data_IF_284522393328
#
_entry.id   IF_284522393328
#
_cell.length_a   1.000
_cell.length_b   1.000
_cell.length_c   1.000
_cell.angle_alpha   90.00
_cell.angle_beta   90.00
_cell.angle_gamma   90.00
#
_symmetry.space_group_name_H-M   'P 1'
#
loop_
_entity.id
_entity.type
_entity.pdbx_description
1 polymer ?
#
# COMPACT_ATOMS: atom_id res chain seq x y z
N UNK A 1 -16.83 15.18 14.78
CA UNK A 1 -15.49 14.50 13.56
C UNK A 1 -16.20 14.06 12.47
N UNK A 2 -15.42 14.62 11.39
CA UNK A 2 -15.74 13.91 10.17
C UNK A 2 -15.28 12.44 9.98
N UNK A 3 -15.99 11.47 9.88
CA UNK A 3 -15.79 10.02 9.50
C UNK A 3 -15.93 9.93 8.15
N UNK A 4 -14.94 9.10 7.70
CA UNK A 4 -14.94 8.26 6.48
C UNK A 4 -14.96 6.76 6.25
N UNK A 5 -15.07 5.94 5.19
CA UNK A 5 -15.75 4.31 5.42
C UNK A 5 -14.08 4.35 5.37
N UNK A 6 -13.79 2.94 6.38
CA UNK A 6 -12.63 1.92 6.26
C UNK A 6 -12.29 1.77 4.98
N UNK A 7 -13.17 1.00 3.86
CA UNK A 7 -13.03 0.29 2.85
C UNK A 7 -12.03 1.85 1.65
N UNK A 8 -12.56 2.87 1.89
CA UNK A 8 -12.30 4.32 0.60
C UNK A 8 -10.71 4.30 1.56
N UNK A 9 -10.37 4.29 2.98
CA UNK A 9 -9.33 4.65 3.02
C UNK A 9 -8.09 2.90 3.26
N UNK A 10 -8.50 1.77 3.00
CA UNK A 10 -7.91 0.72 2.23
C UNK A 10 -7.33 1.01 0.86
N UNK A 11 -8.31 1.49 0.43
CA UNK A 11 -8.38 1.51 -1.08
C UNK A 11 -6.99 2.22 -1.29
N UNK A 12 -7.05 3.63 -0.99
CA UNK A 12 -6.19 5.11 -0.59
C UNK A 12 -4.73 4.67 -0.06
N UNK A 13 -4.84 3.70 0.82
CA UNK A 13 -3.74 3.30 1.51
C UNK A 13 -2.56 2.22 0.42
N UNK A 14 -3.58 0.87 -0.03
CA UNK A 14 -3.18 0.28 -1.30
C UNK A 14 -2.40 0.59 -2.36
N UNK A 15 -2.90 2.00 -3.36
CA UNK A 15 -2.91 2.88 -4.06
C UNK A 15 -2.25 3.53 -4.15
N UNK A 16 -2.19 4.51 -2.87
CA UNK A 16 -0.64 5.24 -2.13
C UNK A 16 0.62 4.70 -2.34
N UNK A 17 0.55 3.50 -2.15
CA UNK A 17 1.95 2.39 -1.54
C UNK A 17 2.51 2.37 -2.97
N UNK A 18 1.66 1.91 -3.85
CA UNK A 18 2.14 1.66 -5.44
C UNK A 18 2.83 2.76 -6.01
N UNK A 19 1.83 3.94 -6.23
CA UNK A 19 2.18 5.05 -6.81
C UNK A 19 3.34 5.54 -6.23
N UNK A 20 3.54 5.63 -5.03
CA UNK A 20 4.80 6.18 -4.61
C UNK A 20 6.17 5.34 -4.51
N UNK A 21 5.54 3.71 -4.59
CA UNK A 21 6.78 3.13 -4.17
C UNK A 21 7.42 2.96 -5.71
N UNK A 22 6.73 3.05 -6.37
CA UNK A 22 6.96 3.03 -8.43
C UNK A 22 7.75 4.59 -8.90
N UNK A 23 6.63 5.63 -7.95
CA UNK A 23 7.32 6.55 -8.47
C UNK A 23 9.02 7.15 -8.09
N UNK A 24 9.13 6.86 -6.54
CA UNK A 24 10.30 6.84 -5.87
C UNK A 24 11.76 5.98 -6.48
N UNK A 25 11.38 4.95 -7.49
CA UNK A 25 12.23 4.15 -8.08
C UNK A 25 12.59 4.95 -9.41
N UNK A 26 11.51 5.33 -10.09
CA UNK A 26 11.72 6.06 -11.55
C UNK A 26 12.20 7.04 -11.73
N UNK A 27 12.02 8.07 -10.44
CA UNK A 27 12.79 9.54 -10.34
C UNK A 27 14.09 9.03 -9.92
N UNK A 28 15.10 8.24 -9.19
CA UNK A 28 16.23 7.87 -8.72
C UNK A 28 16.84 6.77 -9.92
N UNK A 29 16.14 6.66 -10.80
CA UNK A 29 16.51 6.24 -11.91
C UNK A 29 17.68 6.80 -13.24
N UNK A 30 18.87 6.60 -13.07
CA UNK A 30 19.65 7.11 -13.81
C UNK A 30 19.70 6.69 -15.43
N UNK A 31 19.88 7.65 -16.35
CA UNK A 31 20.06 7.66 -17.60
C UNK A 31 18.79 7.43 -18.73
N UNK A 32 17.25 7.53 -17.89
CA UNK A 32 15.86 7.58 -18.43
C UNK A 32 15.89 9.56 -18.40
N UNK A 33 15.73 9.99 -19.93
CA UNK A 33 14.90 11.43 -19.63
C UNK A 33 13.88 11.22 -18.86
N UNK A 34 13.63 12.32 -18.24
CA UNK A 34 12.61 13.31 -17.10
C UNK A 34 11.99 13.06 -17.88
N UNK A 35 11.54 13.26 -19.21
CA UNK A 35 10.06 13.37 -20.06
C UNK A 35 9.71 11.89 -19.90
N UNK A 36 10.28 10.89 -20.00
CA UNK A 36 9.87 9.82 -20.84
C UNK A 36 9.79 8.79 -19.36
N UNK A 37 10.04 8.94 -18.00
CA UNK A 37 10.13 8.32 -16.91
C UNK A 37 9.21 7.45 -16.49
N UNK A 38 8.10 7.85 -16.81
CA UNK A 38 6.76 7.44 -16.35
C UNK A 38 5.47 6.86 -18.16
N UNK A 39 6.89 6.58 -19.10
CA UNK A 39 6.07 6.51 -20.25
C UNK A 39 5.69 4.63 -19.79
N UNK A 40 5.04 3.82 -20.62
CA UNK A 40 4.79 2.37 -20.23
C UNK A 40 5.60 1.72 -20.23
N UNK A 41 6.81 1.83 -21.31
CA UNK A 41 7.92 0.63 -21.60
C UNK A 41 8.65 0.96 -19.96
N UNK A 42 9.04 2.51 -19.36
CA UNK A 42 10.04 2.09 -18.08
C UNK A 42 9.43 2.26 -17.05
N UNK A 43 7.86 1.93 -16.71
CA UNK A 43 7.18 1.56 -15.59
C UNK A 43 7.04 -0.41 -15.57
N UNK A 44 6.66 -0.95 -16.86
CA UNK A 44 7.05 -1.97 -17.07
C UNK A 44 8.60 -2.49 -16.85
N UNK A 45 9.58 -1.92 -17.35
CA UNK A 45 11.00 -2.19 -16.85
C UNK A 45 11.13 -2.11 -15.58
N UNK A 46 10.96 -1.61 -14.99
CA UNK A 46 10.67 -0.86 -13.23
C UNK A 46 10.13 -2.30 -12.66
N UNK A 47 9.02 -2.59 -12.77
CA UNK A 47 8.29 -3.93 -12.40
C UNK A 47 9.16 -5.01 -12.75
N UNK A 48 9.71 -5.19 -13.56
CA UNK A 48 10.10 -6.38 -14.14
C UNK A 48 11.79 -6.83 -13.16
N UNK A 49 12.14 -5.19 -13.02
CA UNK A 49 13.49 -5.17 -12.10
C UNK A 49 13.30 -5.49 -10.62
N UNK A 50 12.37 -5.48 -9.79
CA UNK A 50 12.55 -5.15 -8.63
C UNK A 50 10.85 -5.56 -8.19
N UNK A 51 10.21 -6.59 -9.00
CA UNK A 51 8.85 -7.16 -8.75
C UNK A 51 9.06 -8.03 -6.69
N UNK A 52 9.78 -8.54 -6.97
CA UNK A 52 10.80 -9.24 -5.66
C UNK A 52 10.46 -8.35 -4.19
N UNK A 53 10.59 -6.52 -4.68
CA UNK A 53 11.11 -5.94 -3.50
C UNK A 53 9.09 -5.20 -3.29
N UNK A 54 8.37 -5.40 -3.64
CA UNK A 54 7.18 -4.73 -3.25
C UNK A 54 6.62 -5.24 -3.26
N UNK A 55 6.26 -6.58 -2.88
CA UNK A 55 5.74 -7.54 -2.18
C UNK A 55 6.17 -7.42 -0.58
N UNK A 56 7.46 -7.15 -0.22
CA UNK A 56 8.02 -7.08 0.93
C UNK A 56 8.01 -5.91 1.17
N UNK A 57 8.40 -5.19 0.37
CA UNK A 57 7.73 -3.32 1.15
C UNK A 57 6.47 -2.85 1.49
N UNK A 58 5.44 -3.64 0.71
CA UNK A 58 4.33 -3.49 1.02
C UNK A 58 3.39 -4.20 1.99
N UNK A 59 3.64 -5.45 2.47
CA UNK A 59 3.92 -6.36 3.55
C UNK A 59 3.86 -5.38 5.07
N UNK A 60 5.59 -4.69 5.22
CA UNK A 60 5.78 -4.38 6.09
C UNK A 60 5.20 -2.35 6.46
N UNK A 61 4.52 -1.92 5.39
CA UNK A 61 4.14 -0.89 5.20
C UNK A 61 2.82 -0.82 5.77
N UNK A 62 2.09 -1.83 4.56
CA UNK A 62 0.69 -1.96 5.15
C UNK A 62 0.34 -2.73 6.33
N UNK A 63 1.22 -3.74 7.06
CA UNK A 63 0.82 -3.98 8.61
C UNK A 63 0.46 -2.59 9.87
N UNK A 64 1.43 -1.90 9.69
CA UNK A 64 1.48 -0.68 10.28
C UNK A 64 0.07 0.38 9.94
N UNK A 65 -0.10 0.75 8.70
CA UNK A 65 -1.37 1.33 8.32
C UNK A 65 -2.69 0.63 8.54
N UNK A 66 -2.72 -0.89 8.35
CA UNK A 66 -4.07 -1.60 8.98
C UNK A 66 -4.12 -1.71 10.30
N UNK A 67 -2.97 -1.66 10.99
CA UNK A 67 -2.84 -1.78 12.72
C UNK A 67 -3.44 -0.83 12.93
N UNK A 68 -3.26 0.38 12.47
CA UNK A 68 -4.11 1.74 13.33
C UNK A 68 -5.31 2.07 12.28
N UNK A 69 -5.60 1.16 11.28
CA UNK A 69 -7.01 1.55 10.67
C UNK A 69 -7.94 0.35 11.21
N UNK A 70 -7.60 -0.69 12.11
CA UNK A 70 -8.88 -1.53 12.70
C UNK A 70 -8.83 -1.71 14.09
N UNK A 71 -7.37 -1.64 14.79
CA UNK A 71 -7.35 -1.61 16.22
C UNK A 71 -7.37 -0.58 17.15
N UNK A 72 -7.50 -0.33 18.50
CA UNK A 72 -7.66 1.36 18.84
C UNK A 72 -6.31 0.89 19.54
N UNK A 73 -5.74 1.84 19.92
CA UNK A 73 -3.96 2.49 20.63
C UNK A 73 -3.83 1.28 21.81
N UNK A 74 -5.52 1.28 22.75
CA UNK A 74 -5.26 0.27 23.96
C UNK A 74 -5.02 -1.22 23.65
N UNK A 75 -5.75 -1.74 22.53
CA UNK A 75 -5.83 -3.02 22.33
C UNK A 75 -4.07 -3.81 21.45
N UNK A 76 -3.49 -2.93 20.45
CA UNK A 76 -2.84 -3.05 19.74
C UNK A 76 -1.53 -3.62 20.25
N UNK A 77 -0.83 -3.25 21.03
CA UNK A 77 0.45 -3.64 21.90
C UNK A 77 -0.07 -5.44 22.37
N UNK A 78 -1.18 -5.17 23.01
CA UNK A 78 -1.58 -6.97 23.58
C UNK A 78 -1.56 -7.56 22.98
N UNK A 79 -2.89 -7.47 22.29
CA UNK A 79 -3.03 -8.34 20.76
C UNK A 79 -2.06 -8.83 19.98
N UNK A 80 -0.75 -7.53 19.58
CA UNK A 80 0.82 -7.84 18.84
C UNK A 80 1.31 -8.95 19.31
N UNK A 81 1.24 -8.49 20.86
CA UNK A 81 2.09 -9.65 22.04
C UNK A 81 1.75 -11.03 21.80
N UNK A 82 0.46 -11.46 21.68
CA UNK A 82 -0.42 -12.23 22.13
C UNK A 82 -0.38 -13.39 20.44
N UNK A 83 -0.26 -12.38 19.35
CA UNK A 83 -0.10 -13.09 18.39
C UNK A 83 1.71 -13.30 17.61
N UNK A 84 2.36 -12.37 17.34
CA UNK A 84 3.75 -12.62 17.57
C UNK A 84 4.01 -14.04 18.24
N UNK A 85 5.00 -14.84 17.26
CA UNK A 85 5.73 -15.82 17.52
C UNK A 85 6.87 -15.87 16.94
N UNK A 86 7.92 -16.79 17.34
CA UNK A 86 9.30 -17.04 16.20
C UNK A 86 9.10 -17.87 15.16
N UNK A 87 9.31 -16.94 13.85
CA UNK A 87 8.81 -17.21 12.62
C UNK A 87 7.59 -16.75 12.11
N UNK A 88 6.82 -15.89 12.90
CA UNK A 88 5.55 -15.30 12.11
C UNK A 88 6.47 -14.30 11.12
N UNK A 89 5.67 -14.48 10.24
CA UNK A 89 5.81 -13.51 8.64
C UNK A 89 5.28 -12.32 8.54
N UNK A 90 5.87 -11.60 7.60
CA UNK A 90 5.22 -10.01 7.38
C UNK A 90 3.64 -10.74 6.35
N UNK A 91 2.96 -11.62 6.07
CA UNK A 91 2.25 -11.75 4.98
C UNK A 91 0.92 -11.68 6.27
N UNK A 92 1.28 -13.10 7.72
CA UNK A 92 0.75 -13.67 8.65
C UNK A 92 0.30 -11.95 9.53
N UNK A 93 1.54 -11.16 9.31
CA UNK A 93 1.08 -9.79 10.65
C UNK A 93 -0.15 -8.81 9.29
N UNK A 94 -0.08 -8.98 8.61
CA UNK A 94 -0.95 -8.06 7.16
C UNK A 94 -2.47 -9.04 7.44
N UNK A 95 -2.41 -9.95 7.38
CA UNK A 95 -3.96 -11.05 7.79
C UNK A 95 -4.16 -10.35 9.03
N UNK A 96 -3.44 -10.29 9.96
CA UNK A 96 -3.73 -10.00 11.26
C UNK A 96 -4.29 -8.70 11.43
N UNK A 97 -3.76 -7.68 11.23
CA UNK A 97 -3.90 -6.31 10.90
C UNK A 97 -4.78 -6.13 9.97
N UNK A 98 -5.60 -6.87 9.31
CA UNK A 98 -6.87 -6.82 8.77
C UNK A 98 -8.28 -7.26 9.44
N UNK A 99 -7.67 -7.53 10.89
CA UNK A 99 -8.92 -8.42 11.87
C UNK A 99 -9.81 -8.80 11.14
N UNK A 100 -10.70 -8.90 9.88
CA UNK A 100 -11.53 -9.61 9.51
C UNK A 100 -10.82 -10.49 8.09
N UNK A 101 -11.53 -11.50 7.77
CA UNK A 101 -11.16 -12.37 6.19
C UNK A 101 -11.38 -11.21 4.99
N UNK A 102 -13.04 -10.67 5.55
CA UNK A 102 -13.19 -9.61 4.14
C UNK A 102 -12.52 -8.38 4.21
N UNK A 103 -12.11 -8.21 5.28
CA UNK A 103 -11.42 -6.95 4.98
C UNK A 103 -10.06 -7.33 4.60
N UNK A 104 -9.35 -8.29 4.62
CA UNK A 104 -8.02 -8.84 4.50
C UNK A 104 -8.21 -9.02 2.90
N UNK A 105 -9.48 -9.85 2.48
CA UNK A 105 -9.77 -9.85 0.84
C UNK A 105 -10.09 -8.72 0.33
N UNK A 106 -10.81 -7.48 0.75
CA UNK A 106 -10.63 -6.52 -0.03
C UNK A 106 -9.51 -6.02 -0.29
N UNK A 107 -8.44 -6.12 1.05
CA UNK A 107 -6.99 -5.43 0.48
C UNK A 107 -5.93 -6.27 -0.46
N UNK A 108 -6.62 -7.76 -0.54
CA UNK A 108 -5.87 -8.47 -1.61
C UNK A 108 -6.18 -7.83 -3.04
N UNK A 109 -7.85 -7.65 -2.92
CA UNK A 109 -8.08 -7.35 -4.41
C UNK A 109 -7.92 -6.14 -4.66
N UNK A 110 -7.55 -5.03 -3.47
CA UNK A 110 -6.72 -3.79 -4.02
C UNK A 110 -5.49 -4.30 -5.04
N UNK A 111 -4.66 -4.98 -4.02
CA UNK A 111 -3.51 -5.08 -4.14
C UNK A 111 -3.13 -5.47 -5.39
N UNK A 112 -4.06 -6.52 -5.92
CA UNK A 112 -3.57 -7.46 -7.10
C UNK A 112 -4.15 -6.21 -8.57
N UNK A 113 -5.22 -5.63 -8.21
CA UNK A 113 -5.86 -4.48 -8.84
C UNK A 113 -4.58 -3.88 -9.44
N UNK A 114 -3.85 -2.93 -8.35
CA UNK A 114 -2.59 -2.09 -8.35
C UNK A 114 -1.76 -2.61 -9.04
N UNK A 115 -1.51 -4.23 -8.77
CA UNK A 115 0.02 -4.46 -9.35
C UNK A 115 -0.41 -4.94 -10.68
N UNK A 116 -1.52 -5.28 -11.59
CA UNK A 116 -2.33 -5.81 -12.48
C UNK A 116 -1.93 -4.61 -13.49
N UNK A 117 -2.47 -3.35 -12.66
CA UNK A 117 -2.60 -1.87 -13.49
C UNK A 117 -0.36 -1.91 -14.12
N UNK A 118 0.08 -2.00 -12.77
CA UNK A 118 1.44 -1.77 -13.24
C UNK A 118 1.88 -2.86 -14.21
N UNK A 119 1.65 -3.94 -14.58
CA UNK A 119 2.06 -5.19 -15.13
C UNK A 119 1.63 -4.31 -16.64
N UNK A 120 0.79 -3.89 -16.82
CA UNK A 120 0.29 -3.14 -17.84
C UNK A 120 1.15 -1.97 -18.43
N UNK A 121 1.68 -1.62 -17.38
CA UNK A 121 2.86 -0.30 -17.27
C UNK A 121 1.94 1.19 -17.04
N UNK A 122 1.23 0.80 -15.97
CA UNK A 122 0.60 2.04 -15.75
C UNK A 122 0.01 2.35 -14.14
N UNK A 123 0.09 3.28 -13.59
CA UNK A 123 -0.71 3.43 -12.35
C UNK A 123 -1.63 3.75 -12.46
N UNK A 124 -2.79 3.86 -11.28
CA UNK A 124 -4.28 3.98 -11.13
C UNK A 124 -4.47 4.99 -11.36
N UNK A 125 -5.30 6.00 -11.94
CA UNK A 125 -6.21 7.01 -12.12
C UNK A 125 -6.72 7.14 -10.86
N UNK A 126 -7.39 8.75 -10.62
CA UNK A 126 -7.93 9.25 -9.88
C UNK A 126 -9.24 8.92 -9.88
N UNK A 127 -9.59 9.11 -11.04
CA UNK A 127 -11.32 8.44 -11.49
C UNK A 127 -11.29 6.89 -11.44
N UNK A 128 -10.40 6.25 -12.09
CA UNK A 128 -10.56 4.84 -11.81
C UNK A 128 -10.58 4.63 -10.78
N UNK A 129 -10.00 4.63 -9.18
CA UNK A 129 -10.10 4.39 -8.27
C UNK A 129 -10.96 4.63 -7.84
N UNK A 130 -11.71 6.11 -7.85
CA UNK A 130 -13.17 6.30 -6.86
C UNK A 130 -14.17 5.35 -7.61
N UNK A 131 -14.33 4.96 -9.21
CA UNK A 131 -14.85 3.89 -9.56
C UNK A 131 -14.58 2.33 -9.22
N UNK A 132 -13.75 2.00 -8.99
CA UNK A 132 -13.44 0.60 -9.10
C UNK A 132 -13.12 0.05 -8.11
N UNK A 133 -12.89 0.77 -6.61
CA UNK A 133 -12.39 0.35 -5.92
C UNK A 133 -13.24 -0.62 -4.82
N UNK A 134 -12.82 -1.47 -4.14
CA UNK A 134 -13.39 -2.96 -3.83
C UNK A 134 -14.12 -2.66 -2.36
N UNK A 135 -15.54 -2.10 -2.37
CA UNK A 135 -16.03 -1.71 -1.45
C UNK A 135 -16.54 -2.52 -0.18
N UNK A 136 -16.48 -2.23 0.69
CA UNK A 136 -16.35 -3.20 1.83
C UNK A 136 -17.59 -1.88 2.97
N UNK A 137 -18.85 -1.88 2.88
CA UNK A 137 -19.40 -1.01 3.85
C UNK A 137 -19.45 -1.12 5.62
N UNK A 138 -19.11 -3.13 5.54
CA UNK A 138 -19.35 -3.51 7.15
C UNK A 138 -17.75 -3.15 7.73
N UNK A 139 -17.19 -2.79 7.32
CA UNK A 139 -15.85 -2.12 7.71
C UNK A 139 -15.81 -1.45 8.35
N UNK A 140 -17.12 -0.57 8.88
CA UNK A 140 -17.12 0.81 9.52
C UNK A 140 -16.39 1.82 9.00
N UNK A 141 -16.32 3.13 9.72
CA UNK A 141 -15.87 3.92 9.90
C UNK A 141 -14.66 4.69 10.86
N UNK A 142 -13.60 5.63 9.98
CA UNK A 142 -12.79 6.19 10.76
C UNK A 142 -12.77 7.55 11.13
N UNK A 143 -12.42 8.20 11.56
CA UNK A 143 -11.85 10.00 11.75
C UNK A 143 -11.17 10.04 10.68
N UNK A 144 -11.16 11.27 9.75
CA UNK A 144 -10.85 11.50 8.76
C UNK A 144 -9.07 12.00 8.70
N UNK A 145 -9.00 12.70 9.99
CA UNK A 145 -7.80 13.32 10.44
C UNK A 145 -6.67 11.92 10.37
N UNK A 146 -7.11 11.03 11.27
CA UNK A 146 -6.34 9.53 11.10
C UNK A 146 -6.21 8.69 9.58
N UNK A 147 -7.54 9.03 9.24
CA UNK A 147 -7.04 8.52 7.40
C UNK A 147 -6.01 8.97 6.94
N UNK A 148 -5.62 10.49 6.55
CA UNK A 148 -4.85 11.06 6.08
C UNK A 148 -3.33 10.84 6.42
N UNK A 149 -3.40 10.94 8.02
CA UNK A 149 -2.11 10.62 8.48
C UNK A 149 -1.88 9.26 8.08
N UNK A 150 -2.56 8.21 8.19
CA UNK A 150 -2.36 6.79 8.11
C UNK A 150 -1.38 6.85 6.19
N UNK A 151 -2.44 7.26 5.48
CA UNK A 151 -1.89 8.01 4.31
C UNK A 151 -1.11 8.27 3.53
N UNK A 152 -0.72 9.57 4.18
CA UNK A 152 0.18 10.31 4.06
C UNK A 152 1.39 9.04 4.78
N UNK A 153 1.61 8.96 5.63
CA UNK A 153 2.77 7.93 6.17
C UNK A 153 2.99 6.58 5.34
N UNK A 154 2.04 5.76 4.40
CA UNK A 154 2.64 4.92 3.81
C UNK A 154 3.19 5.89 2.84
N UNK A 155 2.43 6.91 2.14
CA UNK A 155 2.94 7.30 1.06
C UNK A 155 4.57 7.29 0.62
N UNK A 156 5.15 8.23 2.36
CA UNK A 156 6.50 9.19 2.44
C UNK A 156 7.18 7.32 2.46
N UNK A 157 6.83 6.95 3.32
CA UNK A 157 7.45 5.72 3.38
C UNK A 157 8.12 4.68 2.46
N UNK A 158 6.74 4.39 1.35
CA UNK A 158 6.72 3.57 0.05
C UNK A 158 7.89 4.58 -1.19
N UNK A 159 7.43 5.84 -1.27
CA UNK A 159 8.70 6.82 -1.63
C UNK A 159 10.05 6.24 -1.38
N UNK A 160 10.01 6.69 0.07
CA UNK A 160 11.64 6.76 0.60
C UNK A 160 12.09 5.28 0.22
N UNK A 161 11.48 4.34 0.68
CA UNK A 161 11.96 2.66 -0.29
C UNK A 161 11.83 2.71 -1.28
N UNK A 162 11.44 3.33 -2.35
CA UNK A 162 11.41 3.42 -3.71
C UNK A 162 13.09 4.31 -4.32
N UNK A 163 13.00 4.91 -3.61
CA UNK A 163 14.51 6.18 -4.34
C UNK A 163 15.55 5.10 -3.55
N UNK A 164 15.33 4.28 -2.51
CA UNK A 164 16.60 3.41 -1.82
C UNK A 164 17.23 2.42 -2.94
N UNK A 165 15.87 1.69 -3.53
CA UNK A 165 16.23 0.81 -4.55
C UNK A 165 16.56 1.08 -6.12
N UNK A 166 15.99 2.58 -5.93
CA UNK A 166 16.18 3.30 -7.73
C UNK A 166 18.04 3.74 -7.40
N UNK A 167 18.69 4.10 -6.16
CA UNK A 167 20.09 3.84 -6.08
C UNK A 167 20.99 2.74 -6.33
N UNK A 168 20.49 1.68 -6.08
CA UNK A 168 21.23 0.69 -6.49
C UNK A 168 21.31 0.11 -7.72
N UNK A 169 20.86 0.53 -9.00
CA UNK A 169 21.20 0.21 -10.17
C UNK A 169 21.55 1.41 -10.85
#
# INVERSE_FOLDING_TARGET
MKEISKDIVLAAVVRSFFKYFVTGILEEQTGTDIQNRFEPINIKKTMLNHYENISRYFNREAFFALMRLNFTTEEMEQQLREFMKPGTTDMELVRFACRTDNFYQAMVSEYKRNFELLLCGRLESQDEHETNYTRLPEAGTIAVDMADKIIGEIAAQAYSHGKNIGKTH
#
